data_IF_788956165878
#
_entry.id   IF_788956165878
#
_cell.length_a   1.000
_cell.length_b   1.000
_cell.length_c   1.000
_cell.angle_alpha   90.00
_cell.angle_beta   90.00
_cell.angle_gamma   90.00
#
_symmetry.space_group_name_H-M   'P 1'
#
loop_
_entity.id
_entity.type
_entity.pdbx_description
1 polymer ?
#
# COMPACT_ATOMS: atom_id res chain seq x y z
N UNK A 1 18.79 12.72 16.12
CA UNK A 1 18.02 13.85 15.91
C UNK A 1 16.69 13.42 15.53
N UNK A 2 15.50 14.16 15.94
CA UNK A 2 14.44 13.76 15.54
C UNK A 2 14.12 14.96 14.26
N UNK A 3 13.72 14.81 13.19
CA UNK A 3 13.98 15.60 12.21
C UNK A 3 11.94 15.98 11.55
N UNK A 4 12.24 17.77 12.39
CA UNK A 4 10.32 17.91 12.84
C UNK A 4 10.51 18.93 11.61
N UNK A 5 9.17 18.79 11.03
CA UNK A 5 8.50 20.01 9.97
C UNK A 5 7.56 20.75 10.81
N UNK A 6 6.76 21.69 9.92
CA UNK A 6 5.47 21.70 10.10
C UNK A 6 4.85 22.04 9.05
N UNK A 7 3.09 21.79 8.92
CA UNK A 7 2.61 21.92 7.98
C UNK A 7 2.38 23.20 7.68
N UNK A 8 2.54 23.88 6.26
CA UNK A 8 2.68 25.33 5.55
C UNK A 8 1.49 25.14 4.75
N UNK A 9 0.62 24.00 4.01
CA UNK A 9 -0.33 24.58 3.09
C UNK A 9 -1.30 23.11 3.41
N UNK A 10 -2.31 23.15 3.22
CA UNK A 10 -3.27 21.69 3.07
C UNK A 10 -3.96 22.16 1.68
N UNK A 11 -4.30 21.38 0.83
CA UNK A 11 -4.69 21.50 -0.46
C UNK A 11 -5.71 19.83 -0.21
N UNK A 12 -6.71 19.79 0.29
CA UNK A 12 -7.31 18.56 -0.17
C UNK A 12 -6.74 17.43 0.37
N UNK A 13 -6.20 16.37 -0.01
CA UNK A 13 -5.28 15.33 0.01
C UNK A 13 -3.74 15.73 -0.01
N UNK A 14 -3.71 16.57 -0.42
CA UNK A 14 -2.13 17.16 -0.35
C UNK A 14 -2.01 18.08 0.51
N UNK A 15 -0.72 18.13 1.08
CA UNK A 15 0.20 18.41 2.22
C UNK A 15 1.12 19.02 1.99
N UNK A 16 1.32 20.65 2.13
CA UNK A 16 2.80 21.24 2.12
C UNK A 16 3.37 21.07 3.35
N UNK A 17 4.69 20.11 3.50
CA UNK A 17 5.65 20.67 4.77
C UNK A 17 6.83 21.29 4.81
N UNK A 18 7.06 22.15 5.49
CA UNK A 18 8.37 23.06 5.64
C UNK A 18 8.92 22.43 6.85
N UNK A 19 10.45 22.08 6.77
CA UNK A 19 11.17 21.86 7.60
C UNK A 19 12.90 22.42 7.55
N UNK A 20 12.23 23.80 8.29
CA UNK A 20 13.47 24.91 8.48
C UNK A 20 13.42 25.15 10.25
N UNK A 21 14.75 24.90 9.91
CA UNK A 21 15.79 25.01 11.35
C UNK A 21 17.62 24.59 11.08
N UNK A 22 18.56 25.16 11.42
CA UNK A 22 19.75 25.03 11.69
C UNK A 22 20.25 23.50 11.61
N UNK A 23 19.67 22.20 11.53
CA UNK A 23 19.71 21.25 11.67
C UNK A 23 18.77 20.44 10.67
N UNK A 24 17.32 20.85 10.99
CA UNK A 24 16.88 20.57 9.30
C UNK A 24 17.13 20.15 8.01
N UNK A 25 16.70 18.52 8.08
CA UNK A 25 16.62 18.01 6.60
C UNK A 25 15.63 17.99 5.90
N UNK A 26 15.99 17.88 4.49
CA UNK A 26 14.35 17.57 3.25
C UNK A 26 14.15 15.80 3.87
N UNK A 27 13.42 15.51 4.05
CA UNK A 27 12.85 13.98 3.51
C UNK A 27 13.17 14.18 2.06
N UNK A 28 13.57 12.59 2.38
CA UNK A 28 13.85 12.04 1.13
C UNK A 28 12.44 11.17 0.32
N UNK A 29 12.20 11.34 -1.15
CA UNK A 29 11.03 10.98 -2.19
C UNK A 29 10.78 9.55 -1.30
N UNK A 30 9.42 9.43 -1.15
CA UNK A 30 8.69 8.56 -0.45
C UNK A 30 8.75 7.77 0.84
N UNK A 31 9.71 9.28 1.40
CA UNK A 31 9.38 8.81 3.64
C UNK A 31 8.26 9.15 3.46
N UNK A 32 8.19 8.58 4.61
CA UNK A 32 6.86 8.53 5.08
C UNK A 32 7.10 9.46 6.58
N UNK A 33 6.23 10.55 6.37
CA UNK A 33 5.99 11.87 7.59
C UNK A 33 4.54 11.67 8.60
N UNK A 34 4.70 11.53 9.97
CA UNK A 34 3.55 11.45 11.00
C UNK A 34 3.12 12.98 11.25
N UNK A 35 1.86 12.74 11.95
CA UNK A 35 1.45 13.88 12.20
C UNK A 35 0.41 13.20 13.57
N UNK A 36 0.59 13.55 14.44
CA UNK A 36 -0.18 13.17 15.73
C UNK A 36 -1.91 14.15 15.94
N UNK A 37 -2.57 13.45 15.86
CA UNK A 37 -3.87 13.47 15.68
C UNK A 37 -4.70 13.89 17.08
N UNK A 38 -5.12 14.84 17.33
CA UNK A 38 -5.82 15.25 18.93
C UNK A 38 -6.33 14.12 19.54
N UNK A 39 -7.12 12.93 18.94
CA UNK A 39 -8.15 11.70 18.94
C UNK A 39 -7.16 10.63 19.37
N UNK A 40 -5.79 10.84 19.11
CA UNK A 40 -4.49 9.50 19.77
C UNK A 40 -3.90 8.91 18.19
N UNK A 41 -5.01 9.27 16.92
CA UNK A 41 -4.72 8.24 15.56
C UNK A 41 -3.51 9.48 15.39
N UNK A 42 -2.82 8.36 14.50
CA UNK A 42 -1.18 8.94 13.41
C UNK A 42 -2.17 9.33 11.99
N UNK A 43 -1.60 10.11 11.56
CA UNK A 43 -2.03 10.62 10.13
C UNK A 43 -0.77 10.43 9.24
N UNK A 44 -0.54 9.39 8.49
CA UNK A 44 0.75 9.10 7.81
C UNK A 44 0.39 10.25 6.09
N UNK A 45 1.95 10.69 6.16
CA UNK A 45 1.42 11.78 4.41
C UNK A 45 3.09 11.05 3.86
N UNK A 46 3.40 10.74 2.88
CA UNK A 46 4.42 10.59 2.07
C UNK A 46 5.02 11.25 1.03
N UNK A 47 5.76 11.47 1.17
CA UNK A 47 6.65 12.77 0.35
C UNK A 47 6.78 12.36 -1.23
N UNK A 48 6.30 13.15 -1.98
CA UNK A 48 5.97 13.39 -3.20
C UNK A 48 6.99 13.95 -4.02
N UNK A 49 7.31 14.94 -3.71
CA UNK A 49 7.93 15.86 -4.21
C UNK A 49 9.11 17.08 -3.15
N UNK A 50 10.17 17.47 -3.67
CA UNK A 50 10.57 18.45 -3.18
C UNK A 50 9.99 19.57 -3.91
N UNK A 51 9.89 20.96 -3.61
CA UNK A 51 9.25 22.04 -3.81
C UNK A 51 10.38 23.51 -3.54
N UNK A 52 11.72 23.00 -3.03
CA UNK A 52 12.58 23.75 -3.33
C UNK A 52 12.76 24.29 -2.20
N UNK A 53 14.03 25.00 -1.86
CA UNK A 53 14.81 24.98 -0.35
C UNK A 53 14.63 24.37 1.25
N UNK A 54 13.32 24.39 1.69
CA UNK A 54 13.15 24.16 3.22
C UNK A 54 11.96 22.77 2.83
N UNK A 55 11.20 22.77 1.62
CA UNK A 55 9.50 22.28 1.69
C UNK A 55 9.10 21.27 0.98
N UNK A 56 8.52 20.44 1.17
CA UNK A 56 8.41 19.48 0.37
C UNK A 56 6.54 19.15 0.44
N UNK A 57 6.69 18.54 -0.57
CA UNK A 57 5.00 18.69 -1.56
C UNK A 57 4.76 16.90 -0.75
N UNK A 58 3.56 16.54 0.21
CA UNK A 58 3.45 14.72 0.79
C UNK A 58 1.81 15.13 -0.06
N UNK A 59 1.53 13.48 -0.33
CA UNK A 59 -0.05 12.89 -0.26
C UNK A 59 -0.38 12.58 1.01
N UNK A 60 -1.43 12.90 1.91
CA UNK A 60 -2.26 11.94 3.22
C UNK A 60 -2.68 10.76 2.39
N UNK A 61 -2.43 10.18 3.58
CA UNK A 61 -2.58 8.05 3.50
C UNK A 61 -4.30 7.98 4.16
N UNK A 62 -4.95 9.23 4.72
CA UNK A 62 -6.21 9.27 4.91
C UNK A 62 -6.88 10.79 5.16
N UNK A 63 -7.90 11.50 5.51
CA UNK A 63 -8.33 12.38 5.90
C UNK A 63 -7.49 13.60 6.31
N UNK A 64 -7.62 14.58 6.21
CA UNK A 64 -6.97 15.29 6.35
C UNK A 64 -7.54 17.15 7.42
N UNK A 65 -9.08 16.48 7.50
CA UNK A 65 -10.10 17.18 8.54
C UNK A 65 -9.34 17.52 9.07
N UNK A 66 -9.68 19.18 9.72
CA UNK A 66 -8.96 19.49 11.12
C UNK A 66 -7.18 19.27 11.36
N UNK A 67 -6.38 19.33 9.75
CA UNK A 67 -5.45 19.50 9.65
C UNK A 67 -5.35 21.14 9.65
N UNK A 68 -4.17 21.21 10.61
CA UNK A 68 -3.80 23.03 10.70
C UNK A 68 -2.51 23.44 10.64
N UNK A 69 -2.49 24.62 9.27
CA UNK A 69 -0.80 25.35 9.24
C UNK A 69 -0.04 25.42 10.94
N UNK A 70 0.59 25.07 10.65
CA UNK A 70 2.00 25.00 11.63
C UNK A 70 1.83 23.93 12.61
N UNK A 71 0.97 23.02 12.01
CA UNK A 71 1.26 21.32 13.03
C UNK A 71 2.41 21.00 12.79
N UNK A 72 2.72 20.14 13.77
CA UNK A 72 4.32 19.50 13.54
C UNK A 72 3.98 18.11 13.27
N UNK A 73 5.26 18.09 12.40
CA UNK A 73 5.18 16.82 11.63
C UNK A 73 6.61 15.89 11.48
N UNK A 74 6.70 14.67 12.20
CA UNK A 74 7.95 13.92 12.55
C UNK A 74 7.79 13.41 10.69
N UNK A 75 9.77 13.55 10.45
CA UNK A 75 10.11 12.56 9.40
C UNK A 75 10.80 11.25 10.04
N UNK A 76 9.83 9.81 9.51
CA UNK A 76 10.08 8.84 9.55
C UNK A 76 11.67 8.02 9.36
N UNK A 77 11.87 8.91 8.70
CA UNK A 77 13.68 8.55 7.66
C UNK A 77 13.12 6.82 7.23
N UNK A 78 11.78 7.02 6.57
CA UNK A 78 11.89 5.37 6.36
C UNK A 78 10.80 5.89 5.35
N UNK A 79 10.39 4.73 3.98
CA UNK A 79 9.02 4.78 3.86
C UNK A 79 7.85 4.21 4.29
N UNK A 80 6.81 4.00 3.66
CA UNK A 80 5.32 3.42 4.42
C UNK A 80 6.02 1.72 4.04
N UNK A 81 5.88 1.22 5.03
CA UNK A 81 6.47 -0.28 5.32
C UNK A 81 4.61 -1.55 5.38
N UNK A 82 4.73 -2.14 5.26
CA UNK A 82 3.59 -3.75 4.87
C UNK A 82 4.35 -4.56 6.20
N UNK A 83 3.65 -5.33 7.25
CA UNK A 83 3.95 -6.43 7.80
C UNK A 83 4.23 -7.76 6.62
N UNK A 84 5.06 -8.38 6.59
CA UNK A 84 5.25 -9.43 6.01
C UNK A 84 5.78 -10.83 7.01
N UNK A 85 4.94 -12.03 6.44
CA UNK A 85 5.25 -13.30 7.48
C UNK A 85 4.29 -14.42 7.42
N UNK A 86 3.93 -15.12 8.65
CA UNK A 86 2.70 -16.01 8.48
C UNK A 86 1.59 -15.13 9.49
N UNK A 87 2.15 -14.37 10.05
CA UNK A 87 1.07 -13.66 11.13
C UNK A 87 -0.21 -12.81 10.15
N UNK A 88 0.34 -12.01 8.66
CA UNK A 88 -0.61 -11.65 8.21
C UNK A 88 -1.65 -12.48 7.38
N UNK A 89 -1.25 -13.41 7.50
CA UNK A 89 -2.12 -14.34 6.59
C UNK A 89 -3.53 -14.53 6.87
N UNK A 90 -5.12 -14.12 6.69
CA UNK A 90 -6.39 -14.36 6.61
C UNK A 90 -6.74 -12.56 7.22
N UNK A 91 -5.61 -11.61 7.04
CA UNK A 91 -5.89 -10.42 7.78
C UNK A 91 -6.20 -9.26 7.00
N UNK A 92 -6.66 -8.06 7.39
CA UNK A 92 -6.93 -6.85 6.82
C UNK A 92 -6.34 -5.84 6.52
N UNK A 93 -5.80 -5.36 5.86
CA UNK A 93 -4.70 -4.17 6.76
C UNK A 93 -5.19 -2.66 5.81
N UNK A 94 -4.71 -1.43 5.99
CA UNK A 94 -5.52 -0.38 5.68
C UNK A 94 -3.73 -0.09 4.96
N UNK A 95 -3.86 1.40 3.96
CA UNK A 95 -2.70 1.34 3.19
C UNK A 95 -1.64 1.90 3.91
N UNK A 96 -1.26 2.11 5.20
CA UNK A 96 -0.49 2.06 5.93
C UNK A 96 0.29 0.52 7.01
N UNK A 97 -0.65 -0.50 6.56
CA UNK A 97 0.10 -1.74 7.34
C UNK A 97 -0.51 -1.67 8.80
N UNK A 98 -1.29 -1.02 9.04
CA UNK A 98 -2.33 -1.41 10.21
C UNK A 98 -3.23 -2.11 9.99
N UNK A 99 -3.47 -3.09 10.96
CA UNK A 99 -4.76 -4.19 10.95
C UNK A 99 -5.89 -3.07 11.16
N UNK A 100 -6.86 -3.60 10.13
CA UNK A 100 -8.78 -2.90 10.28
C UNK A 100 -10.02 -3.91 10.60
N UNK A 101 -9.22 -5.99 10.72
CA UNK A 101 -10.08 -6.45 10.80
C UNK A 101 -10.69 -6.51 12.21
N UNK A 102 -10.58 -5.87 13.38
CA UNK A 102 -10.62 -5.77 14.62
C UNK A 102 -10.34 -7.15 15.42
N UNK A 103 -9.51 -7.86 15.04
CA UNK A 103 -8.78 -9.00 15.27
C UNK A 103 -7.68 -8.69 16.44
N UNK A 104 -7.06 -7.37 16.32
CA UNK A 104 -6.15 -6.93 16.86
C UNK A 104 -4.79 -6.95 16.51
N UNK A 105 -3.77 -6.37 16.81
CA UNK A 105 -2.29 -5.57 16.51
C UNK A 105 -1.95 -6.99 16.16
N UNK A 106 -1.17 -6.61 14.50
CA UNK A 106 -0.16 -7.74 13.92
C UNK A 106 0.73 -7.79 15.25
N UNK A 107 1.32 -8.88 15.90
CA UNK A 107 2.58 -8.64 16.42
C UNK A 107 3.87 -8.69 15.40
N UNK A 108 4.22 -7.48 15.87
CA UNK A 108 5.59 -7.17 14.74
C UNK A 108 6.41 -8.34 15.28
N UNK A 109 6.52 -9.09 14.10
CA UNK A 109 7.86 -10.20 14.67
C UNK A 109 9.20 -9.79 13.65
N UNK A 110 9.24 -8.63 13.22
CA UNK A 110 10.18 -7.99 13.02
C UNK A 110 10.48 -7.66 12.03
N UNK A 111 9.78 -8.16 10.72
CA UNK A 111 9.79 -7.67 9.34
C UNK A 111 8.74 -7.28 8.66
N UNK A 112 9.01 -6.16 7.79
CA UNK A 112 8.16 -5.03 7.41
C UNK A 112 9.18 -5.30 6.13
N UNK A 113 8.57 -4.79 4.94
CA UNK A 113 8.92 -4.36 3.64
C UNK A 113 8.70 -2.91 3.59
N UNK A 114 9.28 -2.11 2.53
CA UNK A 114 9.19 -0.85 2.13
C UNK A 114 8.14 -1.23 0.84
N UNK A 115 7.20 -0.36 0.84
CA UNK A 115 5.76 -1.10 -0.18
C UNK A 115 6.75 -0.07 -1.67
N UNK A 116 7.67 0.73 -1.29
CA UNK A 116 8.74 1.52 -2.52
C UNK A 116 10.03 0.13 -2.76
N UNK A 117 9.64 -0.82 -3.31
CA UNK A 117 10.91 -1.55 -3.61
C UNK A 117 11.44 -1.74 -5.59
N UNK A 118 13.04 -2.04 -5.12
CA UNK A 118 12.93 -1.98 -6.72
C UNK A 118 12.98 -4.05 -7.12
N UNK A 119 12.22 -3.80 -8.23
CA UNK A 119 12.03 -4.98 -9.24
C UNK A 119 13.39 -6.01 -8.79
N UNK A 120 13.22 -7.30 -9.27
CA UNK A 120 13.99 -8.12 -9.57
C UNK A 120 14.87 -7.77 -10.67
N UNK A 121 16.21 -8.26 -10.18
CA UNK A 121 17.29 -8.18 -11.32
C UNK A 121 16.73 -9.26 -12.58
N UNK A 122 17.28 -8.99 -13.47
CA UNK A 122 17.23 -10.17 -15.09
C UNK A 122 17.71 -11.47 -14.50
N UNK A 123 18.97 -11.28 -13.65
CA UNK A 123 19.24 -12.55 -13.31
C UNK A 123 18.67 -13.44 -12.52
N UNK A 124 17.85 -12.92 -11.64
CA UNK A 124 16.41 -13.20 -10.69
C UNK A 124 15.78 -13.98 -11.51
N UNK A 125 15.16 -13.45 -12.52
CA UNK A 125 13.81 -13.60 -13.73
C UNK A 125 14.13 -14.93 -14.00
N UNK A 126 13.40 -16.16 -13.68
CA UNK A 126 12.83 -17.05 -14.42
C UNK A 126 12.47 -16.86 -16.02
N UNK A 127 13.21 -17.87 -16.86
CA UNK A 127 12.56 -17.25 -18.02
C UNK A 127 11.91 -18.73 -18.57
N UNK A 128 11.64 -19.98 -17.74
CA UNK A 128 10.20 -20.69 -18.17
C UNK A 128 9.10 -20.09 -18.13
N UNK A 129 8.48 -20.60 -19.09
CA UNK A 129 7.28 -20.27 -19.70
C UNK A 129 6.20 -21.35 -19.15
N UNK A 130 5.51 -21.02 -17.86
CA UNK A 130 4.93 -22.18 -17.62
C UNK A 130 3.58 -21.74 -17.13
N UNK A 131 2.45 -22.80 -17.80
CA UNK A 131 0.56 -22.27 -17.74
C UNK A 131 0.16 -22.11 -16.29
N UNK A 132 -0.31 -21.36 -16.03
CA UNK A 132 -0.98 -21.64 -14.73
C UNK A 132 -2.83 -21.89 -14.65
N UNK A 133 -3.23 -22.99 -14.25
CA UNK A 133 -4.21 -23.64 -14.83
C UNK A 133 -5.11 -22.98 -13.71
N UNK A 134 -6.23 -22.12 -13.93
CA UNK A 134 -7.06 -21.22 -13.21
C UNK A 134 -8.20 -22.35 -12.57
N UNK A 135 -8.15 -23.69 -13.38
CA UNK A 135 -9.44 -24.35 -12.98
C UNK A 135 -10.97 -23.86 -13.73
N UNK A 136 -10.76 -22.38 -14.10
CA UNK A 136 -12.18 -22.13 -14.81
C UNK A 136 -11.51 -22.47 -16.71
N UNK A 137 -12.85 -23.26 -17.41
CA UNK A 137 -12.62 -23.75 -18.24
C UNK A 137 -12.20 -22.73 -19.88
N UNK A 138 -12.91 -21.75 -19.84
CA UNK A 138 -12.49 -20.72 -20.77
C UNK A 138 -11.41 -20.25 -20.98
N UNK A 139 -10.91 -19.86 -19.61
CA UNK A 139 -9.16 -19.48 -19.53
C UNK A 139 -8.57 -20.41 -19.99
N UNK A 140 -9.00 -21.81 -19.30
CA UNK A 140 -7.39 -22.50 -19.51
C UNK A 140 -7.55 -23.17 -20.94
N UNK A 141 -8.19 -23.00 -21.56
CA UNK A 141 -8.61 -23.31 -22.42
C UNK A 141 -8.06 -22.74 -24.02
N UNK A 142 -8.60 -21.66 -24.12
CA UNK A 142 -9.13 -20.29 -24.79
C UNK A 142 -7.29 -18.68 -24.86
N UNK A 143 -7.72 -19.26 -23.39
CA UNK A 143 -6.52 -17.72 -23.04
C UNK A 143 -5.98 -18.50 -21.79
N UNK A 144 -5.11 -19.29 -22.03
CA UNK A 144 -4.70 -19.86 -20.52
C UNK A 144 -3.35 -18.48 -19.95
N UNK A 145 -3.64 -18.39 -18.42
CA UNK A 145 -2.27 -17.69 -18.04
C UNK A 145 -1.39 -18.26 -17.63
N UNK A 146 -0.25 -17.04 -17.85
CA UNK A 146 1.33 -17.42 -17.95
C UNK A 146 1.53 -17.58 -16.12
N UNK A 147 2.08 -18.28 -15.60
CA UNK A 147 3.00 -17.69 -13.69
C UNK A 147 4.06 -16.95 -13.99
N UNK A 148 4.32 -15.66 -13.18
CA UNK A 148 4.44 -14.93 -13.28
C UNK A 148 3.85 -13.40 -14.33
N UNK A 149 2.82 -13.90 -15.11
CA UNK A 149 1.82 -12.85 -15.83
C UNK A 149 1.31 -11.72 -15.15
N UNK A 150 0.78 -10.64 -16.16
CA UNK A 150 0.15 -9.71 -15.89
C UNK A 150 -1.52 -9.53 -16.31
N UNK A 151 -2.12 -9.84 -15.97
CA UNK A 151 -4.01 -10.26 -16.88
C UNK A 151 -4.70 -9.05 -16.45
N UNK A 152 -5.03 -8.49 -17.09
CA UNK A 152 -6.13 -7.75 -17.39
C UNK A 152 -7.87 -8.23 -17.65
N UNK A 153 -8.61 -8.05 -16.28
CA UNK A 153 -10.00 -8.28 -16.34
C UNK A 153 -10.63 -6.88 -17.15
N UNK A 154 -11.42 -6.86 -17.86
CA UNK A 154 -11.90 -5.42 -18.51
C UNK A 154 -13.46 -5.73 -18.70
N UNK A 155 -14.04 -5.09 -18.44
CA UNK A 155 -15.93 -5.15 -18.44
C UNK A 155 -16.45 -3.84 -17.40
N UNK A 156 -17.69 -3.40 -17.93
CA UNK A 156 -18.65 -2.69 -17.53
C UNK A 156 -18.78 -3.09 -16.02
N UNK A 157 -19.75 -2.48 -15.29
CA UNK A 157 -20.68 -3.29 -14.04
C UNK A 157 -21.56 -4.17 -13.62
N UNK A 158 -21.64 -4.85 -12.87
CA UNK A 158 -21.89 -6.21 -13.14
C UNK A 158 -22.32 -7.48 -14.15
N UNK A 159 -20.99 -7.05 -14.20
CA UNK A 159 -20.65 -8.59 -15.54
C UNK A 159 -19.48 -9.35 -14.71
N UNK A 160 -19.47 -9.42 -13.80
CA UNK A 160 -18.68 -10.76 -12.71
C UNK A 160 -17.55 -10.39 -12.69
N UNK A 161 -16.71 -9.77 -12.90
CA UNK A 161 -14.78 -9.07 -12.75
C UNK A 161 -14.97 -9.77 -11.47
N UNK A 162 -15.19 -9.51 -10.24
CA UNK A 162 -14.88 -9.89 -8.69
C UNK A 162 -15.64 -11.40 -8.68
N UNK A 163 -16.21 -11.81 -9.39
CA UNK A 163 -16.96 -13.17 -8.74
C UNK A 163 -16.27 -13.94 -9.75
N UNK A 164 -15.05 -13.28 -10.59
CA UNK A 164 -14.28 -14.26 -11.38
C UNK A 164 -13.07 -14.28 -10.57
N UNK A 165 -12.85 -12.99 -9.94
CA UNK A 165 -11.11 -13.33 -9.18
C UNK A 165 -11.62 -13.98 -7.90
N UNK A 166 -12.60 -13.87 -7.54
CA UNK A 166 -12.71 -14.68 -6.17
C UNK A 166 -12.76 -16.03 -6.60
N UNK A 167 -13.32 -16.75 -7.11
CA UNK A 167 -13.23 -18.35 -8.08
C UNK A 167 -11.63 -18.33 -8.40
N UNK A 168 -10.99 -17.33 -8.82
CA UNK A 168 -9.48 -17.82 -9.23
C UNK A 168 -8.54 -17.47 -7.90
N UNK A 169 -9.40 -16.93 -7.09
CA UNK A 169 -8.24 -17.21 -5.58
C UNK A 169 -8.55 -18.34 -4.85
N UNK A 170 -9.75 -18.69 -4.88
CA UNK A 170 -10.42 -20.37 -4.33
C UNK A 170 -9.28 -21.40 -4.92
N UNK A 171 -9.31 -21.40 -6.21
CA UNK A 171 -8.96 -22.16 -6.95
C UNK A 171 -7.47 -22.46 -6.82
N UNK A 172 -7.10 -21.31 -6.71
CA UNK A 172 -5.33 -21.20 -6.29
C UNK A 172 -4.91 -21.48 -5.30
N UNK A 173 -5.73 -21.11 -3.97
CA UNK A 173 -5.27 -21.89 -3.01
C UNK A 173 -5.60 -23.37 -2.73
N UNK A 174 -6.12 -23.94 -3.42
CA UNK A 174 -6.82 -25.06 -3.48
C UNK A 174 -5.95 -26.26 -4.32
N UNK A 175 -5.67 -25.73 -5.60
CA UNK A 175 -4.76 -26.38 -6.22
C UNK A 175 -3.22 -26.26 -6.23
N UNK A 176 -2.47 -25.19 -5.69
CA UNK A 176 -1.35 -24.65 -5.12
C UNK A 176 -1.29 -24.58 -3.99
N UNK A 177 -1.82 -24.83 -3.03
CA UNK A 177 -1.43 -24.26 -1.95
C UNK A 177 -0.53 -22.41 -1.63
N UNK A 178 -1.43 -21.98 -2.82
CA UNK A 178 -0.66 -20.53 -2.37
C UNK A 178 -1.23 -19.52 -2.12
N UNK A 179 -0.39 -18.37 -1.70
CA UNK A 179 -1.01 -17.31 -0.96
C UNK A 179 -1.75 -16.43 -2.15
N UNK A 180 -3.20 -16.08 -1.79
CA UNK A 180 -3.56 -14.79 -2.46
C UNK A 180 -3.46 -13.84 -1.74
N UNK A 181 -3.05 -12.44 -2.43
CA UNK A 181 -3.60 -11.18 -2.11
C UNK A 181 -4.23 -10.77 -2.80
N UNK A 182 -5.43 -9.76 -2.15
CA UNK A 182 -6.58 -8.71 -2.85
C UNK A 182 -5.97 -7.47 -2.19
N UNK A 183 -6.05 -7.02 -3.08
CA UNK A 183 -5.50 -5.42 -3.02
C UNK A 183 -7.00 -4.71 -3.82
N UNK A 184 -7.67 -3.46 -2.84
CA UNK A 184 -8.83 -3.24 -3.46
C UNK A 184 -8.60 -1.56 -3.52
N UNK A 185 -8.45 -1.07 -4.84
CA UNK A 185 -8.27 0.42 -5.14
C UNK A 185 -9.61 0.75 -5.77
N UNK A 186 -10.24 1.61 -5.19
CA UNK A 186 -11.53 2.28 -5.54
C UNK A 186 -12.41 1.38 -5.45
N UNK A 187 -12.26 0.52 -5.06
CA UNK A 187 -13.51 -0.95 -4.69
C UNK A 187 -14.55 -0.56 -3.73
N UNK A 188 -15.75 -1.49 -3.69
CA UNK A 188 -16.79 -1.22 -2.43
C UNK A 188 -15.91 -2.15 -1.61
N UNK A 189 -15.95 -1.35 -0.47
CA UNK A 189 -15.86 -2.03 1.09
C UNK A 189 -16.40 -3.65 0.97
N UNK A 190 -17.39 -3.79 0.96
CA UNK A 190 -17.83 -5.43 1.25
C UNK A 190 -17.14 -6.21 0.05
N UNK A 191 -17.38 -5.74 -0.98
CA UNK A 191 -16.21 -6.72 -2.16
C UNK A 191 -14.93 -7.00 -1.55
N UNK A 192 -13.92 -6.26 -1.04
CA UNK A 192 -13.00 -6.66 -0.13
C UNK A 192 -13.11 -7.87 1.25
N UNK A 193 -14.38 -7.59 1.59
CA UNK A 193 -14.06 -8.54 3.09
C UNK A 193 -15.14 -10.00 2.60
N UNK A 194 -15.76 -10.12 1.86
CA UNK A 194 -16.29 -11.26 0.99
C UNK A 194 -15.13 -12.43 0.49
#
# INVERSE_FOLDING_TARGET
MENIGYVKQVIGPVVDVSFSGENAKLPEIFNALEIARPNGETLVLEVQQHLGEDSVRTIAMDSTDGLTRGTKVLDTNRSITMPVGEEIKGRLFNVVGQAIDGIGEVVKTGNAYPIHRKPPTYEELSTEKEVLFTGIKVIDLIEPYMKGGKIGLFGGAGVGKTVLIMELINNIAKGYEGISVFAGVGERTREGND
#
